data_IF_054982393218
#
_entry.id   IF_054982393218
#
_cell.length_a   1.000
_cell.length_b   1.000
_cell.length_c   1.000
_cell.angle_alpha   90.00
_cell.angle_beta   90.00
_cell.angle_gamma   90.00
#
_symmetry.space_group_name_H-M   'P 1'
#
loop_
_entity.id
_entity.type
_entity.pdbx_description
1 polymer ?
#
# COMPACT_ATOMS: atom_id res chain seq x y z
N UNK A 1 12.13 15.80 7.52
CA UNK A 1 12.16 15.03 6.31
C UNK A 1 12.80 14.48 5.82
N UNK A 2 12.54 12.98 6.14
CA UNK A 2 13.88 11.87 5.61
C UNK A 2 13.63 11.21 4.35
N UNK A 3 14.76 11.75 3.98
CA UNK A 3 14.54 11.65 2.12
C UNK A 3 14.98 10.14 1.22
N UNK A 4 15.50 9.52 2.56
CA UNK A 4 16.07 8.33 2.50
C UNK A 4 15.25 6.96 2.53
N UNK A 5 14.07 7.68 3.12
CA UNK A 5 12.94 6.70 3.38
C UNK A 5 11.30 6.90 2.63
N UNK A 6 11.08 5.84 1.69
CA UNK A 6 10.32 5.54 0.67
C UNK A 6 8.84 4.81 1.38
N UNK A 7 7.88 4.89 1.05
CA UNK A 7 6.96 4.06 1.61
C UNK A 7 5.96 4.25 0.02
N UNK A 8 5.84 2.79 -0.73
CA UNK A 8 4.83 2.67 -1.89
C UNK A 8 3.89 2.16 -0.93
N UNK A 9 2.55 2.85 -1.22
CA UNK A 9 1.25 2.68 -1.18
C UNK A 9 0.93 1.71 -2.23
N UNK A 10 0.45 0.76 -1.59
CA UNK A 10 0.00 -0.80 -2.61
C UNK A 10 -1.19 -1.39 -2.51
N UNK A 11 -1.75 -1.41 -3.70
CA UNK A 11 -3.53 -2.26 -3.43
C UNK A 11 -3.51 -3.54 -4.24
N UNK A 12 -2.32 -4.06 -4.94
CA UNK A 12 -2.40 -4.88 -5.86
C UNK A 12 -2.45 -4.63 -7.50
N UNK A 13 -3.02 -3.36 -7.86
CA UNK A 13 -3.32 -3.43 -9.10
C UNK A 13 -2.40 -2.84 -9.89
N UNK A 14 -2.64 -2.27 -11.48
CA UNK A 14 -1.13 -2.20 -12.34
C UNK A 14 -0.84 -0.88 -12.17
N UNK A 15 -1.60 -0.10 -11.53
CA UNK A 15 -1.04 1.61 -11.53
C UNK A 15 0.01 1.18 -9.70
N UNK A 16 -0.45 -0.12 -9.12
CA UNK A 16 0.62 0.31 -7.83
C UNK A 16 1.78 -0.65 -8.41
N UNK A 17 1.61 -1.25 -9.19
CA UNK A 17 2.91 -2.39 -9.83
C UNK A 17 3.91 -1.25 -10.72
N UNK A 18 3.25 -0.74 -11.10
CA UNK A 18 4.10 0.23 -11.96
C UNK A 18 4.66 0.96 -10.96
N UNK A 19 4.13 1.55 -9.70
CA UNK A 19 4.80 2.17 -8.38
C UNK A 19 6.18 1.99 -8.36
N UNK A 20 6.29 0.18 -8.05
CA UNK A 20 6.79 -0.70 -7.43
C UNK A 20 8.34 -0.63 -8.57
N UNK A 21 7.68 -0.67 -9.55
CA UNK A 21 8.78 -0.47 -11.13
C UNK A 21 9.09 0.80 -10.92
N UNK A 22 8.64 1.71 -11.12
CA UNK A 22 9.16 3.08 -10.83
C UNK A 22 10.57 3.23 -9.74
N UNK A 23 9.88 3.08 -8.79
CA UNK A 23 10.77 2.88 -7.59
C UNK A 23 12.23 2.42 -7.75
N UNK A 24 11.88 0.78 -8.45
CA UNK A 24 12.99 0.13 -8.02
C UNK A 24 13.69 1.09 -9.59
N UNK A 25 13.54 1.36 -10.51
CA UNK A 25 14.37 2.58 -11.36
C UNK A 25 15.22 3.08 -11.30
N UNK A 26 14.57 4.07 -10.44
CA UNK A 26 14.72 5.49 -9.68
C UNK A 26 15.98 4.82 -8.66
N UNK A 27 15.57 3.89 -7.95
CA UNK A 27 16.42 3.82 -6.60
C UNK A 27 17.12 2.77 -6.81
N UNK A 28 16.99 1.59 -7.49
CA UNK A 28 17.95 0.36 -7.64
C UNK A 28 19.09 0.09 -7.48
N UNK A 29 20.00 1.09 -7.15
CA UNK A 29 21.39 1.02 -7.21
C UNK A 29 21.83 2.27 -5.76
N UNK A 30 20.91 2.26 -5.25
CA UNK A 30 20.96 3.62 -4.07
C UNK A 30 20.96 2.20 -3.15
N UNK A 31 22.01 1.81 -2.63
CA UNK A 31 22.07 1.12 -0.82
C UNK A 31 21.73 1.73 0.26
N UNK A 32 21.19 3.22 0.05
CA UNK A 32 21.22 3.59 1.69
C UNK A 32 19.98 4.11 1.84
N UNK A 33 18.87 4.15 0.28
CA UNK A 33 17.29 4.25 0.86
C UNK A 33 16.93 2.68 1.29
N UNK A 34 15.75 3.04 1.76
CA UNK A 34 15.39 2.24 2.51
C UNK A 34 13.71 2.49 1.43
N UNK A 35 12.95 1.17 0.86
CA UNK A 35 11.86 0.89 0.74
C UNK A 35 11.13 0.29 0.81
N UNK A 36 9.80 0.44 1.52
CA UNK A 36 8.69 -0.25 2.44
C UNK A 36 7.37 -0.46 1.26
N UNK A 37 7.19 -1.47 1.04
CA UNK A 37 5.83 -1.77 0.51
C UNK A 37 4.43 -1.88 1.53
N UNK A 38 3.39 -0.83 2.01
CA UNK A 38 2.37 -1.07 2.51
C UNK A 38 0.96 -1.37 2.14
N UNK A 39 0.20 -2.33 1.77
CA UNK A 39 -1.16 -2.45 1.74
C UNK A 39 -2.08 -2.65 2.72
N UNK A 40 -3.12 -2.03 3.05
CA UNK A 40 -4.38 -1.75 3.77
C UNK A 40 -5.12 -2.49 3.66
N UNK A 41 -5.78 -3.54 4.67
CA UNK A 41 -7.14 -4.36 4.31
C UNK A 41 -8.51 -3.79 3.93
N UNK A 42 -8.94 -4.36 3.14
CA UNK A 42 -10.04 -3.94 2.62
C UNK A 42 -11.11 -4.85 2.82
N UNK A 43 -11.52 -5.43 3.94
CA UNK A 43 -12.67 -6.47 4.28
C UNK A 43 -13.82 -5.97 2.98
N UNK A 44 -13.79 -7.57 2.68
CA UNK A 44 -15.40 -7.66 2.17
C UNK A 44 -17.15 -7.22 2.65
N UNK A 45 -17.57 -6.66 1.99
CA UNK A 45 -19.08 -6.30 2.99
C UNK A 45 -19.70 -7.44 3.33
N UNK A 46 -19.62 -7.25 4.73
CA UNK A 46 -20.45 -8.61 5.57
C UNK A 46 -21.61 -8.77 4.66
N UNK A 47 -22.52 -7.65 4.32
CA UNK A 47 -24.20 -7.46 3.61
C UNK A 47 -24.34 -8.26 2.32
N UNK A 48 -22.77 -8.74 1.39
CA UNK A 48 -23.12 -9.34 0.71
C UNK A 48 -23.24 -10.76 0.73
N UNK A 49 -22.60 -10.95 1.68
CA UNK A 49 -22.40 -13.36 2.05
C UNK A 49 -23.59 -13.46 2.90
N UNK A 50 -23.83 -14.77 2.20
CA UNK A 50 -25.39 -15.39 3.24
C UNK A 50 -25.01 -16.09 4.43
N UNK A 51 -23.46 -15.92 5.22
CA UNK A 51 -23.54 -16.29 6.52
C UNK A 51 -21.83 -15.51 6.99
N UNK A 52 -21.54 -16.21 8.02
CA UNK A 52 -19.75 -15.58 8.39
C UNK A 52 -19.23 -16.42 7.97
N UNK A 53 -19.18 -17.50 7.60
CA UNK A 53 -18.18 -18.34 7.41
C UNK A 53 -18.08 -18.38 5.76
N UNK A 54 -18.68 -18.19 4.82
CA UNK A 54 -18.45 -17.42 3.02
C UNK A 54 -17.41 -15.70 3.01
N UNK A 55 -18.35 -15.20 4.65
CA UNK A 55 -17.72 -13.38 4.59
C UNK A 55 -16.04 -13.53 4.78
N UNK A 56 -15.86 -14.80 5.81
CA UNK A 56 -14.55 -14.79 6.74
C UNK A 56 -13.59 -15.96 5.34
N UNK A 57 -14.39 -16.69 4.44
CA UNK A 57 -13.31 -17.22 3.53
C UNK A 57 -13.25 -16.17 2.66
N UNK A 58 -13.84 -14.93 1.91
CA UNK A 58 -13.60 -14.24 1.11
C UNK A 58 -12.45 -13.52 1.84
N UNK A 59 -12.77 -12.73 3.13
CA UNK A 59 -11.42 -12.04 3.36
C UNK A 59 -10.19 -12.72 3.40
N UNK A 60 -10.12 -13.92 3.63
CA UNK A 60 -9.15 -15.05 3.95
C UNK A 60 -8.23 -14.79 2.44
N UNK A 61 -9.12 -15.30 1.43
CA UNK A 61 -8.76 -15.67 0.01
C UNK A 61 -8.33 -14.10 -0.54
N UNK A 62 -8.55 -12.82 -0.04
CA UNK A 62 -8.31 -11.13 -0.88
C UNK A 62 -7.16 -11.64 0.43
N UNK A 63 -6.92 -11.53 1.42
CA UNK A 63 -5.75 -11.31 2.30
C UNK A 63 -4.72 -12.56 1.84
N UNK A 64 -4.64 -13.75 1.38
CA UNK A 64 -3.71 -13.98 0.78
C UNK A 64 -3.09 -13.81 -0.37
N UNK A 65 -4.11 -13.42 -0.91
CA UNK A 65 -3.84 -12.52 -2.57
C UNK A 65 -2.83 -11.37 -2.30
N UNK A 66 -3.45 -10.33 -1.16
CA UNK A 66 -2.27 -9.28 -1.07
C UNK A 66 -1.02 -9.21 -0.97
N UNK A 67 -1.10 -10.64 0.07
CA UNK A 67 0.59 -10.83 0.86
C UNK A 67 1.08 -11.28 -0.31
N UNK A 68 0.65 -12.51 -1.60
CA UNK A 68 0.97 -12.73 -2.05
C UNK A 68 1.70 -11.25 -3.17
N UNK A 69 0.83 -10.55 -3.58
CA UNK A 69 1.38 -9.81 -4.10
C UNK A 69 2.58 -8.49 -3.68
N UNK A 70 2.52 -8.22 -2.26
CA UNK A 70 3.41 -7.90 -1.31
C UNK A 70 4.10 -8.71 -1.48
N UNK A 71 4.74 -9.86 -1.91
CA UNK A 71 6.34 -10.29 -1.69
C UNK A 71 6.55 -10.90 -3.50
N UNK A 72 5.40 -10.09 -4.16
CA UNK A 72 5.99 -10.19 -5.98
C UNK A 72 6.75 -8.32 -5.61
N UNK A 73 5.71 -7.86 -5.02
CA UNK A 73 6.65 -6.28 -4.85
C UNK A 73 7.74 -6.35 -4.42
N UNK A 74 8.48 -7.08 -3.26
CA UNK A 74 9.26 -7.10 -2.60
C UNK A 74 10.35 -7.85 -3.84
N UNK A 75 10.40 -8.65 -4.55
CA UNK A 75 10.87 -9.60 -5.34
C UNK A 75 11.35 -9.08 -6.84
N UNK A 76 10.31 -7.77 -7.07
CA UNK A 76 10.70 -6.61 -8.22
C UNK A 76 11.80 -6.14 -7.55
N UNK A 77 11.51 -5.49 -6.33
CA UNK A 77 12.66 -4.34 -5.93
C UNK A 77 14.18 -5.50 -5.93
N UNK A 78 13.65 -6.18 -5.16
CA UNK A 78 15.10 -7.12 -4.95
C UNK A 78 16.02 -6.81 -6.51
N UNK A 79 15.76 -7.35 -7.24
CA UNK A 79 15.57 -7.78 -8.53
C UNK A 79 16.16 -6.69 -8.83
N UNK A 80 15.77 -5.73 -8.75
CA UNK A 80 16.43 -4.44 -9.57
C UNK A 80 17.88 -3.56 -8.51
N UNK A 81 17.83 -4.35 -7.89
CA UNK A 81 19.37 -4.57 -6.53
C UNK A 81 19.22 -3.73 -5.83
N UNK A 82 18.14 -3.17 -4.98
CA UNK A 82 17.62 -2.97 -3.85
C UNK A 82 17.96 -3.86 -2.50
N UNK A 83 18.93 -3.61 -1.91
CA UNK A 83 19.40 -4.83 -0.70
C UNK A 83 17.92 -5.19 -0.21
N UNK A 84 17.93 -6.62 -0.29
CA UNK A 84 16.85 -6.91 0.49
C UNK A 84 16.72 -6.78 2.14
N UNK A 85 17.71 -6.21 2.81
CA UNK A 85 17.54 -5.75 4.24
C UNK A 85 17.21 -4.46 4.09
N UNK A 86 17.12 -3.55 2.91
CA UNK A 86 16.31 -2.23 2.97
C UNK A 86 14.77 -1.99 2.48
N UNK A 87 14.53 -3.77 2.17
CA UNK A 87 12.97 -3.44 1.91
C UNK A 87 12.50 -4.28 3.05
N UNK A 88 10.80 -3.41 3.11
CA UNK A 88 10.13 -4.04 4.06
C UNK A 88 8.70 -4.29 3.53
N UNK A 89 7.93 -5.09 3.67
CA UNK A 89 6.64 -5.04 3.61
C UNK A 89 6.00 -5.33 4.71
N UNK A 90 4.60 -4.32 4.44
CA UNK A 90 3.72 -4.28 5.57
C UNK A 90 2.07 -3.98 5.65
N UNK A 91 1.15 -5.34 5.77
CA UNK A 91 0.28 -5.71 5.35
C UNK A 91 -0.63 -5.07 7.01
N UNK A 92 -1.29 -4.05 6.89
CA UNK A 92 -2.15 -3.24 7.54
C UNK A 92 -3.78 -3.98 7.76
N UNK A 93 -4.15 -4.67 9.50
CA UNK A 93 -5.39 -4.75 9.05
C UNK A 93 -6.14 -3.75 9.45
N UNK A 94 -7.21 -4.47 8.88
CA UNK A 94 -8.29 -3.54 9.45
C UNK A 94 -9.38 -3.88 10.57
N UNK A 95 -9.29 -3.10 11.46
CA UNK A 95 -10.25 -3.26 12.56
C UNK A 95 -11.97 -4.46 12.67
N UNK A 96 -12.40 -3.70 11.50
CA UNK A 96 -13.48 -4.00 11.09
C UNK A 96 -13.22 -5.67 10.45
N UNK A 97 -11.77 -6.39 10.32
CA UNK A 97 -11.38 -7.77 9.60
C UNK A 97 -12.15 -8.66 10.20
N UNK A 98 -12.97 -9.78 9.93
CA UNK A 98 -13.03 -11.16 10.83
C UNK A 98 -11.82 -11.76 11.35
N UNK A 99 -10.73 -11.62 10.45
CA UNK A 99 -9.47 -12.20 10.87
C UNK A 99 -8.26 -11.49 11.54
N UNK A 100 -8.41 -10.81 12.30
CA UNK A 100 -7.96 -9.86 12.48
C UNK A 100 -7.14 -10.36 14.04
N UNK A 101 -5.70 -10.26 13.60
CA UNK A 101 -4.52 -10.85 14.84
C UNK A 101 -4.34 -9.94 15.47
N UNK A 102 -3.73 -8.83 14.94
CA UNK A 102 -2.67 -7.96 15.03
C UNK A 102 -3.59 -6.81 15.90
N UNK A 103 -3.17 -6.33 17.38
CA UNK A 103 -3.33 -5.42 18.41
C UNK A 103 -3.77 -3.98 17.38
N UNK A 104 -2.74 -3.59 16.75
CA UNK A 104 -2.74 -2.48 16.35
C UNK A 104 -3.55 -2.59 14.41
N UNK A 105 -4.62 -2.10 14.57
CA UNK A 105 -5.34 -2.37 13.07
C UNK A 105 -5.67 -0.82 12.70
N UNK A 106 -6.14 -1.39 11.16
CA UNK A 106 -6.51 0.19 10.70
C UNK A 106 -7.86 0.58 10.60
N UNK A 107 -8.86 1.88 11.01
CA UNK A 107 -9.77 2.11 11.93
C UNK A 107 -10.61 1.94 10.00
N UNK A 108 -10.26 2.16 9.05
CA UNK A 108 -10.27 2.03 7.89
C UNK A 108 -11.40 3.32 6.63
N UNK A 109 -11.80 4.18 8.67
CA UNK A 109 -12.12 5.53 7.57
C UNK A 109 -11.59 6.08 6.61
N UNK A 110 -10.39 5.85 5.92
CA UNK A 110 -9.84 6.63 5.18
C UNK A 110 -8.67 5.85 4.54
N UNK A 111 -7.97 5.36 3.39
CA UNK A 111 -6.98 4.71 2.82
C UNK A 111 -5.81 5.42 2.74
N UNK A 112 -6.39 7.07 2.32
CA UNK A 112 -5.38 8.14 1.97
C UNK A 112 -4.85 8.31 3.62
N UNK A 113 -5.76 8.26 5.19
CA UNK A 113 -5.03 9.00 5.77
C UNK A 113 -4.40 8.26 6.92
N UNK A 114 -4.55 6.61 6.61
CA UNK A 114 -3.81 5.62 7.11
C UNK A 114 -2.32 5.50 6.48
N UNK A 115 -2.28 5.44 5.25
CA UNK A 115 -0.94 5.83 4.23
C UNK A 115 -0.07 6.85 5.08
N UNK A 116 -0.46 8.00 4.90
CA UNK A 116 -0.27 8.97 5.52
C UNK A 116 -0.11 8.72 7.28
N UNK A 117 -0.67 8.32 8.26
CA UNK A 117 -0.28 7.76 9.50
C UNK A 117 0.89 6.76 9.58
N UNK A 118 0.87 6.00 8.26
CA UNK A 118 2.43 4.79 8.68
C UNK A 118 3.74 5.66 8.01
N UNK A 119 3.19 6.84 7.33
CA UNK A 119 4.49 7.82 6.59
C UNK A 119 5.12 8.66 7.77
N UNK A 120 4.55 9.12 8.67
CA UNK A 120 4.75 9.81 9.51
C UNK A 120 5.38 9.46 10.58
N UNK A 121 4.45 8.22 11.27
CA UNK A 121 4.92 7.25 12.47
C UNK A 121 6.42 6.40 11.37
N UNK A 122 6.78 5.89 10.85
CA UNK A 122 7.69 5.18 9.86
C UNK A 122 8.89 6.24 9.67
N UNK A 123 8.81 7.52 10.00
CA UNK A 123 9.14 8.86 9.67
C UNK A 123 9.84 9.25 8.03
N UNK A 124 8.50 8.39 6.93
CA UNK A 124 9.12 8.30 5.71
C UNK A 124 9.22 9.74 5.37
N UNK A 125 10.05 10.24 4.68
CA UNK A 125 10.63 11.66 3.51
C UNK A 125 9.43 11.39 2.37
N UNK A 126 9.04 10.27 1.85
CA UNK A 126 8.12 10.39 0.24
C UNK A 126 7.31 9.38 0.20
N UNK A 127 6.39 9.34 0.03
CA UNK A 127 5.15 8.44 -0.34
C UNK A 127 4.92 8.25 -1.86
N UNK A 128 4.78 6.94 -2.46
CA UNK A 128 4.65 6.92 -3.77
C UNK A 128 3.15 5.80 -3.98
N UNK A 129 2.56 6.62 -4.70
CA UNK A 129 1.08 6.15 -5.12
C UNK A 129 0.56 5.82 -6.79
N UNK A 130 -0.03 4.87 -6.86
CA UNK A 130 -0.63 5.04 -8.12
C UNK A 130 -1.72 6.00 -8.74
N UNK A 131 -1.30 6.29 -9.62
CA UNK A 131 -2.76 7.30 -10.44
C UNK A 131 -4.00 7.01 -9.44
N UNK A 132 -4.20 6.03 -10.11
CA UNK A 132 -5.56 5.00 -9.88
C UNK A 132 -5.38 3.50 -9.14
N UNK A 133 -6.39 3.30 -8.22
CA UNK A 133 -6.20 2.10 -7.76
C UNK A 133 -6.84 1.26 -8.59
N UNK A 134 -7.63 0.11 -7.88
CA UNK A 134 -8.49 -1.18 -8.20
C UNK A 134 -10.03 -0.61 -8.84
N UNK A 135 -10.38 0.55 -8.22
CA UNK A 135 -11.82 1.04 -8.71
C UNK A 135 -11.73 1.72 -10.00
N UNK A 136 -12.34 0.83 -10.74
CA UNK A 136 -12.62 1.63 -12.66
C UNK A 136 -13.28 2.85 -12.74
N UNK A 137 -13.25 3.85 -11.61
CA UNK A 137 -14.14 5.27 -12.34
C UNK A 137 -13.47 5.78 -13.45
N UNK A 138 -14.21 5.66 -14.82
CA UNK A 138 -13.08 6.50 -15.89
C UNK A 138 -13.11 8.07 -15.78
N UNK A 139 -14.45 8.71 -14.88
CA UNK A 139 -14.18 10.09 -15.03
C UNK A 139 -13.45 10.89 -14.32
N UNK A 140 -12.19 10.23 -13.64
CA UNK A 140 -11.30 11.01 -12.51
C UNK A 140 -10.26 11.13 -13.12
N UNK A 141 -9.15 12.07 -13.31
CA UNK A 141 -7.52 11.72 -13.54
C UNK A 141 -7.17 10.94 -12.87
N UNK A 142 -7.51 11.22 -11.66
CA UNK A 142 -6.82 10.75 -10.27
C UNK A 142 -7.75 9.72 -9.26
N UNK A 143 -7.48 8.55 -9.19
CA UNK A 143 -8.07 7.86 -7.64
C UNK A 143 -7.82 8.78 -6.49
N UNK A 144 -9.83 8.39 -5.72
CA UNK A 144 -9.44 9.10 -4.52
C UNK A 144 -8.55 8.76 -3.43
N UNK A 145 -8.20 8.08 -3.44
CA UNK A 145 -6.52 7.73 -2.74
C UNK A 145 -5.50 9.10 -2.96
N UNK A 146 -4.87 8.80 -4.13
CA UNK A 146 -4.29 9.82 -4.54
C UNK A 146 -4.46 10.98 -4.15
N UNK A 147 -5.48 11.42 -5.08
CA UNK A 147 -6.23 12.93 -4.49
C UNK A 147 -6.29 13.25 -3.23
N UNK A 148 -6.60 12.30 -2.70
CA UNK A 148 -6.89 12.70 -0.70
C UNK A 148 -4.87 12.54 -0.40
N UNK A 149 -4.22 11.59 -0.59
CA UNK A 149 -3.11 12.02 0.07
C UNK A 149 -2.37 13.06 -0.68
N UNK A 150 -2.64 13.60 -2.16
CA UNK A 150 -1.78 15.06 -2.63
C UNK A 150 -2.61 15.79 -1.64
N UNK A 151 -3.90 16.51 -1.07
CA UNK A 151 -4.21 17.45 -0.63
C UNK A 151 -4.03 17.10 1.34
N UNK A 152 -3.54 16.48 2.14
CA UNK A 152 -3.36 15.79 3.29
C UNK A 152 -2.22 15.61 3.60
N UNK A 153 -1.18 15.32 2.59
CA UNK A 153 0.28 15.07 2.86
C UNK A 153 1.35 16.48 3.21
N UNK A 154 1.69 15.99 4.66
CA UNK A 154 2.50 17.48 5.01
C UNK A 154 3.93 16.82 5.45
N UNK A 155 4.84 17.71 4.65
CA UNK A 155 6.33 17.46 5.38
C UNK A 155 7.24 16.62 4.89
N UNK A 156 6.27 16.11 3.76
CA UNK A 156 6.87 14.64 2.68
C UNK A 156 6.56 15.04 1.35
N UNK A 157 7.35 14.33 0.08
CA UNK A 157 6.83 13.79 -1.00
C UNK A 157 6.42 13.27 -1.12
N UNK A 158 5.20 13.41 -2.40
CA UNK A 158 4.28 12.51 -2.97
C UNK A 158 4.52 12.29 -4.49
N UNK A 159 5.31 11.36 -4.84
CA UNK A 159 4.93 10.67 -6.29
C UNK A 159 3.70 10.02 -6.47
N UNK A 160 3.33 10.32 -7.61
CA UNK A 160 1.75 9.78 -8.19
C UNK A 160 2.22 9.27 -9.64
N UNK A 161 2.85 7.93 -9.60
CA UNK A 161 2.72 7.07 -11.00
C UNK A 161 1.79 6.91 -11.71
N UNK A 162 1.71 7.40 -13.13
CA UNK A 162 0.66 6.39 -13.96
C UNK A 162 0.50 5.85 -15.04
#
# INVERSE_FOLDING_TARGET
MNTDKILIAYDGSDNAKRSVAYVAAMVGRDVTRQVDVAAIERPADRDLFADDAAWKAECQRRNAAMRDALDQARAMLVAAGIPDGNIGTRFVESCRSPLREATECSIGTSIALEVLRLAEEGGYGTVVVGRRGVSKQEEFLFGSVSTKIIHAAKGLAVWVVA
#
